data_IF_361670005539
#
_entry.id   IF_361670005539
#
_cell.length_a   1.000
_cell.length_b   1.000
_cell.length_c   1.000
_cell.angle_alpha   90.00
_cell.angle_beta   90.00
_cell.angle_gamma   90.00
#
_symmetry.space_group_name_H-M   'P 1'
#
loop_
_entity.id
_entity.type
_entity.pdbx_description
1 polymer ?
#
# COMPACT_ATOMS: atom_id res chain seq x y z
N UNK A 1 24.38 -2.58 -12.93
CA UNK A 1 24.30 -1.13 -12.52
C UNK A 1 23.29 -1.28 -10.74
N UNK A 2 23.67 -0.32 -9.64
CA UNK A 2 23.64 -0.28 -8.22
C UNK A 2 22.50 1.21 -8.51
N UNK A 3 21.75 0.64 -7.76
CA UNK A 3 20.81 1.89 -7.38
C UNK A 3 21.29 3.02 -5.68
N UNK A 4 20.93 3.87 -6.10
CA UNK A 4 22.03 4.78 -5.22
C UNK A 4 21.30 4.70 -3.90
N UNK A 5 20.57 4.15 -3.92
CA UNK A 5 19.66 4.42 -2.36
C UNK A 5 19.81 3.14 -1.14
N UNK A 6 20.05 1.67 -1.74
CA UNK A 6 20.34 1.02 -0.73
C UNK A 6 20.31 -0.87 -1.26
N UNK A 7 20.46 -1.47 -0.40
CA UNK A 7 20.72 -2.74 -0.07
C UNK A 7 20.57 -4.20 -1.49
N UNK A 8 19.80 -3.35 -2.05
CA UNK A 8 19.24 -3.95 -3.87
C UNK A 8 18.27 -4.90 -3.57
N UNK A 9 17.68 -4.91 -2.32
CA UNK A 9 16.40 -5.81 -2.01
C UNK A 9 15.54 -5.82 -2.99
N UNK A 10 15.26 -4.33 -3.29
CA UNK A 10 13.40 -4.04 -3.64
C UNK A 10 14.04 -3.93 -5.28
N UNK A 11 15.03 -4.53 -5.60
CA UNK A 11 15.79 -4.85 -7.16
C UNK A 11 15.06 -6.07 -7.54
N UNK A 12 15.49 -7.47 -6.56
CA UNK A 12 15.50 -8.00 -7.12
C UNK A 12 13.56 -8.80 -6.24
N UNK A 13 13.08 -7.74 -5.56
CA UNK A 13 11.50 -7.56 -5.71
C UNK A 13 10.69 -7.57 -6.90
N UNK A 14 11.37 -6.32 -7.55
CA UNK A 14 11.04 -5.96 -8.93
C UNK A 14 11.13 -7.23 -10.14
N UNK A 15 12.31 -7.58 -9.89
CA UNK A 15 12.90 -8.49 -11.03
C UNK A 15 12.28 -10.28 -10.82
N UNK A 16 11.60 -10.42 -9.11
CA UNK A 16 10.69 -11.45 -9.50
C UNK A 16 8.91 -11.55 -9.64
N UNK A 17 8.77 -10.25 -9.93
CA UNK A 17 7.51 -9.25 -10.14
C UNK A 17 7.24 -9.61 -11.93
N UNK A 18 8.84 -8.72 -12.54
CA UNK A 18 8.45 -9.40 -14.16
C UNK A 18 8.57 -10.42 -14.48
N UNK A 19 9.76 -11.39 -13.71
CA UNK A 19 9.39 -12.84 -14.19
C UNK A 19 8.28 -13.03 -14.27
N UNK A 20 7.54 -13.07 -12.99
CA UNK A 20 5.88 -13.84 -12.35
C UNK A 20 4.83 -13.50 -13.66
N UNK A 21 5.12 -11.95 -14.03
CA UNK A 21 4.03 -11.30 -15.05
C UNK A 21 4.33 -11.65 -16.48
N UNK A 22 5.81 -11.53 -17.12
CA UNK A 22 6.50 -12.14 -18.42
C UNK A 22 5.64 -13.62 -18.59
N UNK A 23 5.70 -14.29 -18.04
CA UNK A 23 5.66 -16.23 -17.76
C UNK A 23 4.77 -15.78 -17.87
N UNK A 24 3.44 -15.83 -17.77
CA UNK A 24 1.58 -15.59 -17.98
C UNK A 24 0.65 -14.53 -18.41
N UNK A 25 1.88 -13.40 -19.43
CA UNK A 25 0.77 -12.85 -20.18
C UNK A 25 1.68 -13.00 -21.50
N UNK A 26 0.35 -13.37 -22.98
CA UNK A 26 0.83 -13.22 -24.06
C UNK A 26 1.02 -11.71 -24.38
N UNK A 27 2.07 -11.89 -25.72
CA UNK A 27 2.79 -10.42 -25.98
C UNK A 27 1.80 -9.33 -26.45
N UNK A 28 0.70 -9.54 -26.81
CA UNK A 28 -0.73 -8.61 -27.22
C UNK A 28 -1.47 -8.35 -25.99
N UNK A 29 -1.39 -9.05 -24.96
CA UNK A 29 -1.83 -8.52 -23.96
C UNK A 29 -0.93 -7.58 -23.42
N UNK A 30 0.31 -7.36 -23.17
CA UNK A 30 0.49 -6.48 -22.11
C UNK A 30 0.94 -4.87 -23.27
N UNK A 31 0.71 -5.35 -24.45
CA UNK A 31 1.10 -3.71 -25.20
C UNK A 31 -0.32 -3.01 -25.33
N UNK A 32 -1.68 -4.01 -24.32
CA UNK A 32 -3.26 -3.57 -24.66
C UNK A 32 -3.15 -2.79 -23.19
N UNK A 33 -2.74 -3.22 -22.21
CA UNK A 33 -2.80 -2.96 -20.82
C UNK A 33 -1.38 -1.51 -20.49
N UNK A 34 -0.80 -1.97 -21.17
CA UNK A 34 0.34 -0.60 -20.78
C UNK A 34 -0.18 1.09 -21.62
N UNK A 35 -0.60 0.88 -22.79
CA UNK A 35 -0.92 2.02 -23.28
C UNK A 35 -2.12 2.66 -22.87
N UNK A 36 -2.96 1.58 -22.01
CA UNK A 36 -4.70 2.36 -21.72
C UNK A 36 -4.51 3.08 -20.28
N UNK A 37 -3.88 2.66 -19.13
CA UNK A 37 -4.19 3.07 -17.82
C UNK A 37 -2.45 3.36 -17.05
N UNK A 38 -1.29 2.99 -17.47
CA UNK A 38 -0.25 3.48 -16.83
C UNK A 38 -0.39 4.07 -15.53
N UNK A 39 -0.37 5.38 -15.77
CA UNK A 39 0.06 6.93 -14.70
C UNK A 39 -0.72 7.03 -14.09
N UNK A 40 -2.19 7.00 -14.41
CA UNK A 40 -3.22 7.07 -13.39
C UNK A 40 -3.72 5.70 -12.58
N UNK A 41 -3.15 4.67 -13.34
CA UNK A 41 -3.45 3.02 -12.38
C UNK A 41 -2.76 2.97 -11.62
N UNK A 42 -1.59 3.41 -11.65
CA UNK A 42 -0.07 3.10 -10.53
C UNK A 42 -0.18 4.08 -9.59
N UNK A 43 -0.07 4.93 -9.52
CA UNK A 43 -0.96 6.08 -8.88
C UNK A 43 -1.84 6.09 -7.70
N UNK A 44 -3.09 5.83 -8.71
CA UNK A 44 -4.05 5.15 -7.88
C UNK A 44 -3.92 3.73 -6.52
N UNK A 45 -3.15 3.05 -7.19
CA UNK A 45 -2.81 1.67 -7.06
C UNK A 45 -1.73 1.73 -5.58
N UNK A 46 -1.03 2.38 -5.53
CA UNK A 46 -0.03 2.99 -4.81
C UNK A 46 -0.74 3.78 -3.29
N UNK A 47 -1.85 4.67 -4.20
CA UNK A 47 -2.40 5.45 -3.24
C UNK A 47 -3.49 4.27 -2.30
N UNK A 48 -4.29 3.31 -2.61
CA UNK A 48 -4.75 2.41 -2.27
C UNK A 48 -4.32 0.69 -1.51
N UNK A 49 -3.11 1.02 -1.53
CA UNK A 49 -1.94 0.18 -0.99
C UNK A 49 -1.60 0.67 0.12
N UNK A 50 -0.96 2.08 0.23
CA UNK A 50 -0.91 2.64 1.40
C UNK A 50 -2.03 3.09 2.15
N UNK A 51 -3.34 3.25 1.63
CA UNK A 51 -4.29 3.13 2.42
C UNK A 51 -4.66 2.10 3.31
N UNK A 52 -4.40 0.77 2.70
CA UNK A 52 -5.40 -0.10 3.06
C UNK A 52 -4.26 -0.85 4.30
N UNK A 53 -2.67 -0.11 4.71
CA UNK A 53 -1.37 -0.45 5.24
C UNK A 53 -2.21 0.63 6.59
N UNK A 54 -2.27 2.09 6.23
CA UNK A 54 -2.90 2.89 7.15
C UNK A 54 -3.66 2.40 7.87
N UNK A 55 -5.17 1.80 7.57
CA UNK A 55 -6.41 1.31 7.83
C UNK A 55 -5.83 0.17 8.68
N UNK A 56 -5.25 -0.47 8.72
CA UNK A 56 -4.57 -1.65 9.82
C UNK A 56 -3.94 -1.14 10.62
N UNK A 57 -2.62 -0.35 10.45
CA UNK A 57 -1.52 -0.29 11.14
C UNK A 57 -2.57 0.78 12.26
N UNK A 58 -3.25 2.09 11.89
CA UNK A 58 -4.33 3.18 12.89
C UNK A 58 -5.31 2.66 13.44
N UNK A 59 -5.94 1.35 13.42
CA UNK A 59 -7.59 1.02 13.73
C UNK A 59 -8.30 1.29 13.18
N UNK A 60 -8.32 1.30 11.91
CA UNK A 60 -9.66 1.89 10.65
C UNK A 60 -9.91 2.96 10.64
N UNK A 61 -11.01 3.54 10.77
CA UNK A 61 -11.92 4.75 10.45
C UNK A 61 -11.41 6.20 11.73
N UNK A 62 -11.73 5.39 12.96
CA UNK A 62 -11.62 6.23 13.78
C UNK A 62 -10.04 7.31 14.17
N UNK A 63 -9.00 5.61 14.45
CA UNK A 63 -7.56 5.88 14.79
C UNK A 63 -7.05 6.96 12.87
N UNK A 64 -7.87 6.98 11.70
CA UNK A 64 -7.36 7.33 10.53
C UNK A 64 -7.94 9.05 10.63
N UNK A 65 -8.69 9.36 11.64
CA UNK A 65 -9.51 10.71 11.77
C UNK A 65 -8.83 11.28 13.23
N UNK A 66 -7.94 10.24 13.96
CA UNK A 66 -7.35 10.99 15.04
C UNK A 66 -5.73 11.36 14.84
N UNK A 67 -5.12 10.48 13.50
CA UNK A 67 -4.35 10.46 13.01
C UNK A 67 -4.25 12.09 12.13
N UNK A 68 -5.33 12.82 11.94
CA UNK A 68 -5.38 14.13 10.94
C UNK A 68 -6.77 13.53 9.57
N UNK A 69 -6.50 12.95 9.47
CA UNK A 69 -7.20 12.83 8.13
C UNK A 69 -8.97 13.25 7.66
N UNK A 70 -9.15 13.68 7.53
CA UNK A 70 -10.66 14.18 7.33
C UNK A 70 -11.55 13.29 6.86
N UNK A 71 -12.77 13.10 7.38
CA UNK A 71 -13.44 12.06 7.60
C UNK A 71 -14.15 12.19 6.03
N UNK A 72 -14.11 12.76 4.85
CA UNK A 72 -14.79 12.65 3.75
C UNK A 72 -13.83 12.43 3.06
N UNK A 73 -12.43 12.24 3.44
CA UNK A 73 -11.03 11.68 2.21
C UNK A 73 -10.78 10.27 3.11
N UNK A 74 -11.83 9.82 4.68
CA UNK A 74 -11.56 8.43 4.20
C UNK A 74 -12.83 7.75 3.82
N UNK A 75 -13.99 8.73 3.91
CA UNK A 75 -15.29 7.84 3.15
C UNK A 75 -14.78 7.35 1.89
N UNK A 76 -14.01 8.68 0.69
CA UNK A 76 -13.98 8.69 -0.67
C UNK A 76 -12.71 7.40 -0.91
N UNK A 77 -11.88 7.10 0.02
CA UNK A 77 -10.45 6.00 0.09
C UNK A 77 -11.60 5.15 0.06
N UNK A 78 -12.39 4.35 1.32
CA UNK A 78 -13.25 3.31 1.55
C UNK A 78 -14.31 2.76 0.54
N UNK A 79 -14.37 4.36 -0.27
CA UNK A 79 -15.27 3.59 -1.68
C UNK A 79 -14.95 3.07 -2.66
N UNK A 80 -13.53 4.01 -2.82
CA UNK A 80 -12.83 3.25 -3.72
C UNK A 80 -12.31 2.41 -3.68
N UNK A 81 -11.44 1.77 -2.74
CA UNK A 81 -11.20 0.64 -2.32
C UNK A 81 -12.14 -0.48 -2.79
N UNK A 82 -13.15 -0.29 -2.19
CA UNK A 82 -14.61 -1.62 -2.42
C UNK A 82 -14.78 -1.41 -3.79
N UNK A 83 -14.42 -0.41 -4.49
CA UNK A 83 -14.82 -0.11 -6.22
C UNK A 83 -13.17 -1.16 -7.16
N UNK A 84 -12.54 -0.72 -6.47
CA UNK A 84 -11.25 -2.01 -6.53
C UNK A 84 -10.72 -3.15 -6.62
N UNK A 85 -11.22 -3.38 -5.43
CA UNK A 85 -11.11 -5.05 -4.93
C UNK A 85 -12.61 -5.35 -4.75
N UNK A 86 -13.93 -5.30 -4.47
CA UNK A 86 -15.19 -5.64 -4.30
C UNK A 86 -15.23 -5.59 -2.83
N UNK A 87 -14.28 -6.03 -1.50
CA UNK A 87 -14.20 -5.74 -0.59
C UNK A 87 -14.22 -4.76 0.64
N UNK A 88 -14.40 -4.25 1.70
CA UNK A 88 -14.45 -3.67 2.34
C UNK A 88 -12.55 -3.71 2.76
N UNK A 89 -11.77 -2.68 3.52
CA UNK A 89 -10.59 -2.73 4.20
C UNK A 89 -10.33 -3.06 4.85
N UNK A 90 -11.11 -3.30 5.92
CA UNK A 90 -11.32 -4.15 7.05
C UNK A 90 -11.19 -5.66 6.71
N UNK A 91 -11.59 -6.03 6.09
CA UNK A 91 -12.19 -7.55 5.47
C UNK A 91 -11.35 -8.13 4.89
N UNK A 92 -10.65 -7.37 3.57
CA UNK A 92 -9.44 -7.76 2.88
C UNK A 92 -8.51 -8.35 3.07
N UNK A 93 -7.24 -8.94 2.94
CA UNK A 93 -6.68 -9.58 3.36
C UNK A 93 -5.84 -9.52 1.73
N UNK A 94 -4.73 -8.60 1.97
CA UNK A 94 -4.08 -8.58 0.61
C UNK A 94 -2.72 -9.77 0.10
N UNK A 95 -2.56 -10.40 -0.53
CA UNK A 95 -2.03 -11.22 -1.11
C UNK A 95 -0.70 -11.45 -0.88
N UNK A 96 -0.17 -12.01 0.09
CA UNK A 96 1.59 -11.58 0.51
C UNK A 96 2.21 -10.52 1.09
N UNK A 97 1.05 -9.66 1.48
CA UNK A 97 1.67 -8.72 2.28
C UNK A 97 1.18 -8.93 3.40
N UNK A 98 1.05 -9.46 4.91
CA UNK A 98 1.33 -9.37 6.04
C UNK A 98 1.86 -8.51 6.93
N UNK A 99 0.48 -7.84 7.97
CA UNK A 99 0.82 -6.12 9.02
C UNK A 99 0.99 -7.19 9.92
N UNK A 100 1.36 -6.65 10.95
CA UNK A 100 1.87 -7.16 12.35
C UNK A 100 1.67 -5.74 13.14
N UNK A 101 0.33 -4.71 13.22
CA UNK A 101 0.79 -3.31 14.26
C UNK A 101 1.11 -3.62 15.18
N UNK A 102 1.15 -4.48 16.10
CA UNK A 102 2.13 -4.41 17.28
C UNK A 102 3.71 -4.60 16.95
N UNK A 103 4.00 -5.11 16.09
CA UNK A 103 5.74 -5.43 15.76
C UNK A 103 5.98 -3.73 15.06
N UNK A 104 4.96 -3.69 14.54
CA UNK A 104 5.22 -1.96 13.80
C UNK A 104 5.49 -0.72 15.07
N UNK A 105 4.36 -0.58 16.03
CA UNK A 105 4.41 -0.06 16.93
C UNK A 105 5.83 -0.45 17.75
N UNK A 106 5.74 -1.45 18.15
CA UNK A 106 6.93 -1.99 19.03
C UNK A 106 8.12 -1.16 18.08
N UNK A 107 8.58 -1.44 17.21
CA UNK A 107 9.77 -1.00 16.25
C UNK A 107 9.83 0.18 16.33
N UNK A 108 8.72 1.45 16.40
CA UNK A 108 8.48 2.89 16.50
C UNK A 108 9.14 3.52 17.50
N UNK A 109 8.43 2.94 18.84
CA UNK A 109 9.55 3.37 19.58
C UNK A 109 10.53 3.38 20.25
N UNK A 110 11.37 2.48 19.37
CA UNK A 110 12.81 2.06 19.49
C UNK A 110 13.57 2.81 18.46
N UNK A 111 12.53 3.67 17.30
CA UNK A 111 13.45 4.84 16.52
C UNK A 111 13.09 6.31 16.47
N UNK A 112 11.47 6.47 16.91
CA UNK A 112 11.23 8.00 16.91
C UNK A 112 11.57 8.28 18.33
N UNK A 113 12.44 8.74 18.82
CA UNK A 113 12.74 9.74 19.96
C UNK A 113 12.18 10.70 20.21
N UNK A 114 10.60 10.98 20.35
CA UNK A 114 9.84 11.75 20.62
C UNK A 114 8.52 11.78 20.98
N UNK A 115 9.09 11.57 22.42
CA UNK A 115 7.81 11.30 23.25
C UNK A 115 6.66 12.17 23.16
N UNK A 116 5.17 11.55 23.41
CA UNK A 116 3.90 12.52 22.99
C UNK A 116 3.95 13.31 23.80
N UNK A 117 3.43 14.55 23.81
CA UNK A 117 3.87 15.87 24.67
C UNK A 117 2.22 15.34 25.33
N UNK A 118 2.78 15.14 26.75
CA UNK A 118 1.66 15.36 27.92
C UNK A 118 0.98 16.47 27.69
N UNK A 119 -0.26 16.82 28.06
CA UNK A 119 -0.92 17.81 27.79
C UNK A 119 -0.92 17.96 29.58
#
# INVERSE_FOLDING_TARGET
MESPEGRGLAKKAWKSYVNAVDRRTPPFVEARVQNALEPLSSQMVEDMIGFWVMWHLYGGFEGLQEFGMHKSTIWRKVARFRNMTGEHPDVFVMPGINIDPKAYWASAVTKVGRSPKRS
#
